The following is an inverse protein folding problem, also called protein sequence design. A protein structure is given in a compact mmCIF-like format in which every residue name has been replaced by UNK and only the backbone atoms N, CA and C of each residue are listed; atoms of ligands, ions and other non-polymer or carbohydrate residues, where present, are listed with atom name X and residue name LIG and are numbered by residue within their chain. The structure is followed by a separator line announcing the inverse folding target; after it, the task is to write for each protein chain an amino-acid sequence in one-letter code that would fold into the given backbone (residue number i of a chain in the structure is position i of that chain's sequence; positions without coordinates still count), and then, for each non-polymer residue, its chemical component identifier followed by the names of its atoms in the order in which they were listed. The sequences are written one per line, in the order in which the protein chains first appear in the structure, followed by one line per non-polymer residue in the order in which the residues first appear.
data_IF_978507353099
#
_entry.id   IF_978507353099
#
_cell.length_a   1.000
_cell.length_b   1.000
_cell.length_c   1.000
_cell.angle_alpha   90.00
_cell.angle_beta   90.00
_cell.angle_gamma   90.00
#
_symmetry.space_group_name_H-M   'P 1'
#
loop_
_entity.id
_entity.type
_entity.pdbx_description
1 polymer ?
#
# COMPACT_ATOMS: atom_id res chain seq x y z
N UNK A 1 -7.68 17.09 27.99
CA UNK A 1 -6.79 17.78 26.64
C UNK A 1 -5.46 16.75 26.46
N UNK A 2 -5.92 15.56 25.30
CA UNK A 2 -4.63 15.19 24.83
C UNK A 2 -3.96 15.86 24.02
N UNK A 3 -2.68 16.42 24.63
CA UNK A 3 -1.55 16.79 24.01
C UNK A 3 -1.44 16.36 22.43
N UNK A 4 -1.98 17.32 21.29
CA UNK A 4 -2.02 17.43 19.69
C UNK A 4 -0.92 17.04 19.41
N UNK A 5 0.20 17.63 19.65
CA UNK A 5 1.37 17.94 19.18
C UNK A 5 3.05 16.96 19.79
N UNK A 6 2.69 16.01 20.02
CA UNK A 6 3.56 14.81 19.95
C UNK A 6 3.45 14.15 18.82
N UNK A 7 4.86 14.30 17.86
CA UNK A 7 4.83 13.45 17.27
C UNK A 7 5.24 11.74 17.38
N UNK A 8 4.25 11.20 16.37
CA UNK A 8 4.44 9.45 16.46
C UNK A 8 5.78 9.36 16.91
N UNK A 9 5.77 8.19 17.87
CA UNK A 9 7.31 7.58 17.80
C UNK A 9 7.96 6.79 17.12
N UNK A 10 9.17 7.28 16.85
CA UNK A 10 10.00 6.68 16.09
C UNK A 10 10.24 4.64 15.92
N UNK A 11 10.48 3.99 15.11
CA UNK A 11 9.95 2.58 15.33
C UNK A 11 11.72 2.03 14.86
N UNK A 12 11.91 1.03 15.76
CA UNK A 12 13.46 0.09 15.01
C UNK A 12 13.41 -0.04 13.53
N UNK A 13 13.96 -0.26 13.40
CA UNK A 13 13.95 -1.01 11.57
C UNK A 13 13.51 -2.36 11.97
N UNK A 14 13.88 -3.11 12.85
CA UNK A 14 13.48 -5.00 12.99
C UNK A 14 11.86 -4.97 13.61
N UNK A 15 11.57 -4.17 13.97
CA UNK A 15 10.03 -3.69 14.01
C UNK A 15 9.32 -3.00 12.80
N UNK A 16 9.76 -2.20 12.27
CA UNK A 16 9.08 -1.95 11.12
C UNK A 16 8.57 -2.87 9.76
N UNK A 17 10.05 -3.81 9.78
CA UNK A 17 10.60 -5.10 9.28
C UNK A 17 9.43 -6.00 9.32
N UNK A 18 9.16 -6.29 10.48
CA UNK A 18 8.40 -7.38 11.02
C UNK A 18 7.24 -7.39 11.06
N UNK A 19 6.82 -6.10 11.28
CA UNK A 19 5.04 -5.31 11.11
C UNK A 19 4.84 -5.86 9.54
N UNK A 20 5.45 -5.38 8.94
CA UNK A 20 5.53 -5.25 7.06
C UNK A 20 5.67 -6.49 6.51
N UNK A 21 6.42 -7.25 7.33
CA UNK A 21 6.51 -8.85 7.13
C UNK A 21 5.18 -9.91 7.27
N UNK A 22 4.97 -9.04 8.54
CA UNK A 22 3.43 -9.75 8.95
C UNK A 22 2.58 -9.79 8.35
N UNK A 23 2.15 -8.55 7.86
CA UNK A 23 0.92 -8.64 6.71
C UNK A 23 1.73 -8.89 5.28
N UNK A 24 2.72 -8.97 4.94
CA UNK A 24 3.22 -9.81 3.71
C UNK A 24 2.92 -11.15 3.99
N UNK A 25 2.96 -11.49 4.86
CA UNK A 25 2.55 -12.82 4.92
C UNK A 25 1.73 -13.69 5.37
N UNK A 26 0.57 -13.02 5.62
CA UNK A 26 -0.80 -13.42 5.71
C UNK A 26 -1.31 -12.90 4.08
N UNK A 27 -0.95 -12.10 3.30
CA UNK A 27 -1.06 -12.03 2.23
C UNK A 27 -0.95 -13.24 1.32
N UNK A 28 0.64 -13.56 1.63
CA UNK A 28 1.20 -14.96 0.78
C UNK A 28 0.31 -16.19 1.18
N UNK A 29 -0.18 -16.22 2.49
CA UNK A 29 -1.14 -17.73 2.78
C UNK A 29 -2.62 -17.11 2.48
N UNK A 30 -3.09 -16.18 2.12
CA UNK A 30 -4.29 -16.01 1.76
C UNK A 30 -4.51 -16.31 0.30
N UNK A 31 -3.80 -15.75 0.01
CA UNK A 31 -3.06 -16.01 -1.68
C UNK A 31 -3.11 -17.69 -2.38
N UNK A 32 -2.24 -17.96 -1.20
CA UNK A 32 -1.88 -19.55 -1.44
C UNK A 32 -3.47 -20.61 -1.21
N UNK A 33 -4.35 -19.74 -0.25
CA UNK A 33 -5.37 -20.85 0.43
C UNK A 33 -6.63 -20.77 -1.06
N UNK A 34 -6.55 -19.29 -1.39
CA UNK A 34 -7.31 -19.06 -2.68
C UNK A 34 -6.87 -19.98 -3.91
N UNK A 35 -5.72 -20.27 -4.26
CA UNK A 35 -5.03 -20.65 -5.46
C UNK A 35 -5.26 -22.27 -5.42
N UNK A 36 -4.79 -22.67 -4.02
CA UNK A 36 -5.64 -23.95 -3.41
C UNK A 36 -6.97 -24.54 -3.66
N UNK A 37 -7.78 -23.66 -3.68
CA UNK A 37 -9.43 -24.11 -3.84
C UNK A 37 -9.65 -23.73 -5.64
N UNK A 38 -8.71 -23.68 -6.33
CA UNK A 38 -8.66 -23.15 -7.53
C UNK A 38 -9.35 -21.60 -7.89
N UNK A 39 -9.26 -20.83 -6.76
CA UNK A 39 -9.41 -19.41 -7.34
C UNK A 39 -8.56 -19.05 -7.58
N UNK A 40 -8.46 -17.99 -9.18
CA UNK A 40 -7.53 -17.06 -9.54
C UNK A 40 -8.02 -15.88 -9.18
N UNK A 41 -6.96 -14.95 -9.44
CA UNK A 41 -7.32 -13.38 -9.87
C UNK A 41 -7.83 -13.06 -11.32
N UNK A 42 -9.02 -12.37 -11.55
CA UNK A 42 -9.50 -11.88 -10.27
C UNK A 42 -11.03 -12.79 -10.56
N UNK A 43 -11.26 -13.29 -9.63
CA UNK A 43 -12.81 -14.01 -9.04
C UNK A 43 -13.75 -13.46 -7.69
N UNK A 44 -14.89 -14.25 -7.78
CA UNK A 44 -15.36 -13.67 -6.35
C UNK A 44 -14.41 -14.36 -5.21
N UNK A 45 -14.21 -15.89 -5.46
CA UNK A 45 -13.21 -16.36 -4.75
C UNK A 45 -11.95 -16.01 -4.04
N UNK A 46 -11.04 -15.70 -4.81
CA UNK A 46 -9.93 -14.86 -4.35
C UNK A 46 -10.21 -13.33 -4.25
N UNK A 47 -11.40 -12.54 -4.63
CA UNK A 47 -11.62 -11.49 -3.74
C UNK A 47 -11.92 -11.39 -2.59
N UNK A 48 -12.31 -12.70 -1.82
CA UNK A 48 -12.91 -13.00 -0.70
C UNK A 48 -11.59 -12.93 0.45
N UNK A 49 -10.48 -13.59 -0.65
CA UNK A 49 -9.30 -13.77 0.10
C UNK A 49 -8.16 -12.14 0.27
N UNK A 50 -8.82 -11.59 -1.00
CA UNK A 50 -8.05 -10.27 -0.67
C UNK A 50 -8.79 -9.62 0.84
N UNK A 51 -9.73 -9.51 1.06
CA UNK A 51 -10.98 -9.04 1.95
C UNK A 51 -10.28 -9.23 3.21
N UNK A 52 -10.16 -10.75 3.43
CA UNK A 52 -9.57 -11.34 4.59
C UNK A 52 -7.82 -10.90 4.99
N UNK A 53 -7.17 -10.93 3.86
CA UNK A 53 -6.03 -9.82 3.99
C UNK A 53 -6.06 -8.79 4.62
N UNK A 54 -6.88 -7.61 3.85
CA UNK A 54 -6.73 -6.68 4.30
C UNK A 54 -7.59 -6.08 5.36
N UNK A 55 -8.73 -6.92 6.16
CA UNK A 55 -8.71 -7.19 7.29
C UNK A 55 -7.96 -7.35 8.49
N UNK A 56 -7.17 -8.49 7.63
CA UNK A 56 -6.05 -8.45 8.81
C UNK A 56 -5.04 -7.23 8.78
N UNK A 57 -4.82 -6.98 7.74
CA UNK A 57 -4.10 -5.73 7.85
C UNK A 57 -4.47 -4.79 9.54
N UNK A 58 -5.51 -4.32 9.40
CA UNK A 58 -6.31 -3.40 9.76
C UNK A 58 -6.28 -3.86 11.15
N UNK A 59 -6.20 -5.29 11.25
CA UNK A 59 -5.99 -5.80 12.88
C UNK A 59 -4.88 -5.69 13.46
N UNK A 60 -3.94 -6.08 12.26
CA UNK A 60 -2.09 -5.90 12.91
C UNK A 60 -2.08 -4.10 13.10
N UNK A 61 -2.70 -3.00 12.59
CA UNK A 61 -2.62 -1.92 12.93
C UNK A 61 -3.09 -1.80 13.84
N UNK A 62 -4.11 -1.94 14.49
CA UNK A 62 -4.87 -2.00 15.57
C UNK A 62 -4.14 -2.23 17.04
N UNK A 63 -3.76 -3.93 16.47
CA UNK A 63 -3.00 -4.54 17.22
C UNK A 63 -1.71 -4.02 17.69
N UNK A 64 -0.90 -3.15 16.91
CA UNK A 64 -0.08 -2.16 16.92
C UNK A 64 0.54 -1.59 17.27
N UNK A 65 -0.84 -0.19 17.02
CA UNK A 65 -1.18 0.90 18.08
C UNK A 65 -1.68 0.62 19.40
N UNK A 66 -2.20 -0.26 19.88
CA UNK A 66 -2.58 -0.79 21.21
C UNK A 66 -1.30 -1.46 21.92
N UNK A 67 -0.26 -2.22 21.13
CA UNK A 67 0.64 -2.29 21.83
C UNK A 67 1.94 -1.86 22.23
N UNK A 68 2.53 -0.61 21.29
CA UNK A 68 3.50 -0.17 21.07
C UNK A 68 3.33 1.27 21.45
N UNK A 69 1.57 2.25 21.11
CA UNK A 69 1.53 3.44 21.47
C UNK A 69 0.40 3.08 22.77
N UNK A 70 -0.11 2.89 23.05
CA UNK A 70 -1.47 2.59 24.06
C UNK A 70 -2.49 3.41 23.40
N UNK A 71 -2.90 3.51 22.01
CA UNK A 71 -3.64 4.27 21.70
C UNK A 71 -4.98 3.31 20.67
N UNK A 72 -5.85 3.77 20.52
CA UNK A 72 -7.32 3.37 20.19
C UNK A 72 -6.88 3.43 18.76
N UNK A 73 -7.37 2.72 17.76
CA UNK A 73 -7.82 3.00 16.30
C UNK A 73 -8.68 4.16 16.33
N UNK A 74 -8.36 5.27 15.54
CA UNK A 74 -8.88 6.42 15.44
C UNK A 74 -8.67 6.68 14.04
N UNK A 75 -9.51 8.13 13.01
CA UNK A 75 -9.19 8.63 12.21
C UNK A 75 -7.74 9.18 11.91
N UNK A 76 -7.48 9.73 12.88
CA UNK A 76 -6.09 10.86 13.36
C UNK A 76 -5.02 9.63 12.88
N UNK A 77 -5.02 8.22 13.83
CA UNK A 77 -3.84 7.65 13.69
C UNK A 77 -3.47 6.60 12.09
N UNK A 78 -4.78 6.87 11.70
CA UNK A 78 -5.26 6.04 10.08
C UNK A 78 -4.59 7.25 9.02
N UNK A 79 -4.27 8.49 9.75
CA UNK A 79 -3.58 9.25 8.51
C UNK A 79 -4.86 10.26 8.00
N UNK A 80 -6.00 10.04 8.75
CA UNK A 80 -7.32 10.82 7.84
C UNK A 80 -7.35 11.89 8.66
N UNK A 81 -6.75 13.11 9.96
CA UNK A 81 -6.51 13.86 10.07
C UNK A 81 -6.39 15.47 9.52
N UNK A 82 -6.87 16.52 9.95
CA UNK A 82 -6.80 18.09 9.60
C UNK A 82 -5.27 18.14 8.60
N UNK A 83 -5.41 18.34 7.20
CA UNK A 83 -4.27 17.95 6.70
C UNK A 83 -3.35 19.32 6.97
N UNK A 84 -1.92 19.81 6.13
CA UNK A 84 -0.98 20.20 6.78
C UNK A 84 -1.47 21.61 6.69
N UNK A 85 -1.19 22.85 7.25
CA UNK A 85 -1.39 23.94 7.01
C UNK A 85 -0.34 24.48 5.77
N UNK A 86 -0.77 25.32 4.99
CA UNK A 86 0.09 25.97 3.86
C UNK A 86 1.52 26.10 3.76
N UNK A 87 1.36 26.26 4.69
CA UNK A 87 2.98 26.56 5.30
C UNK A 87 3.95 25.73 5.60
N UNK A 88 3.73 24.60 6.09
CA UNK A 88 4.32 22.96 6.58
C UNK A 88 4.11 22.52 5.30
N UNK A 89 2.98 22.58 4.27
CA UNK A 89 2.91 22.08 3.42
C UNK A 89 3.90 22.78 2.06
N UNK A 90 4.44 23.63 2.07
CA UNK A 90 5.70 24.58 1.15
C UNK A 90 7.07 23.63 1.75
N UNK A 91 7.02 23.79 3.45
CA UNK A 91 8.51 23.50 3.82
C UNK A 91 8.22 21.97 3.45
N UNK A 92 7.78 20.95 3.51
CA UNK A 92 7.41 19.73 2.87
C UNK A 92 7.61 19.48 1.45
N UNK A 93 7.46 20.29 0.95
CA UNK A 93 7.45 20.09 -0.78
C UNK A 93 8.95 20.11 -1.20
N UNK A 94 9.93 20.59 -0.77
CA UNK A 94 10.96 21.20 -0.74
C UNK A 94 12.47 20.20 -0.72
N UNK A 95 11.63 19.56 0.62
CA UNK A 95 11.87 17.95 0.99
C UNK A 95 11.60 16.34 -0.03
N UNK A 96 10.38 16.59 -0.49
CA UNK A 96 9.83 15.60 -1.38
C UNK A 96 10.66 15.82 -2.47
N UNK A 97 10.91 16.85 -3.30
CA UNK A 97 11.47 17.07 -4.19
C UNK A 97 13.08 16.03 -4.33
N UNK A 98 13.71 16.20 -3.47
CA UNK A 98 15.21 15.93 -2.86
C UNK A 98 15.17 14.62 -2.54
N UNK A 99 13.54 13.85 -2.44
CA UNK A 99 13.49 12.31 -2.19
C UNK A 99 13.07 11.78 -3.23
N UNK A 100 12.33 12.52 -3.98
CA UNK A 100 11.62 11.97 -5.89
C UNK A 100 13.39 11.64 -6.48
N UNK A 101 14.23 12.42 -6.15
CA UNK A 101 15.71 12.43 -6.90
C UNK A 101 16.50 11.11 -6.79
N UNK A 102 16.62 10.36 -5.59
CA UNK A 102 17.11 9.52 -4.86
C UNK A 102 15.76 8.20 -5.73
N UNK A 103 14.74 8.57 -5.19
CA UNK A 103 13.68 7.34 -5.84
C UNK A 103 14.01 7.00 -7.07
N UNK A 104 14.55 8.16 -7.77
CA UNK A 104 14.22 7.76 -9.40
C UNK A 104 15.93 7.18 -9.64
N UNK A 105 17.20 7.50 -8.98
CA UNK A 105 18.02 6.82 -9.23
C UNK A 105 17.78 5.14 -8.82
N UNK A 106 16.92 5.10 -7.54
CA UNK A 106 16.98 3.58 -6.86
C UNK A 106 16.00 2.64 -8.07
N UNK A 107 15.05 3.67 -8.45
CA UNK A 107 13.91 2.74 -10.27
C UNK A 107 15.30 2.64 -11.17
N UNK A 108 15.84 3.33 -11.61
CA UNK A 108 17.52 3.47 -12.71
C UNK A 108 17.87 1.71 -12.28
N UNK A 109 18.48 1.86 -10.95
CA UNK A 109 19.24 0.78 -10.73
C UNK A 109 18.29 -0.45 -10.36
N UNK A 110 17.47 -0.25 -10.05
CA UNK A 110 16.04 -2.07 -10.60
C UNK A 110 16.14 -2.42 -12.00
N UNK A 111 15.75 -1.25 -12.65
CA UNK A 111 15.47 -1.47 -13.91
C UNK A 111 16.57 -1.90 -15.30
N UNK A 112 17.66 -1.86 -14.25
CA UNK A 112 19.01 -2.75 -15.00
C UNK A 112 19.32 -4.15 -14.38
N UNK A 113 18.73 -4.42 -13.23
CA UNK A 113 18.88 -5.65 -12.49
C UNK A 113 18.08 -7.21 -13.57
N UNK A 114 18.61 -7.68 -13.57
CA UNK A 114 18.44 -8.64 -14.76
C UNK A 114 17.63 -9.74 -13.81
N UNK A 115 16.67 -10.32 -14.72
CA UNK A 115 15.24 -11.12 -14.00
C UNK A 115 14.20 -10.23 -13.68
N UNK A 116 14.11 -8.99 -13.64
CA UNK A 116 12.82 -8.20 -13.14
C UNK A 116 11.74 -7.44 -14.01
N UNK A 117 11.83 -8.45 -15.40
CA UNK A 117 11.85 -8.21 -16.85
C UNK A 117 9.99 -8.56 -16.80
N UNK A 118 9.45 -8.56 -15.72
CA UNK A 118 7.68 -9.04 -15.99
C UNK A 118 6.82 -7.25 -15.73
N UNK A 119 6.83 -6.89 -17.09
CA UNK A 119 5.82 -5.48 -17.08
C UNK A 119 4.65 -5.37 -16.06
N UNK A 120 3.86 -4.39 -15.46
CA UNK A 120 2.66 -4.18 -14.56
C UNK A 120 1.85 -4.94 -15.29
N UNK A 121 1.53 -4.59 -16.60
CA UNK A 121 0.53 -5.40 -17.65
C UNK A 121 1.26 -6.81 -18.11
N UNK A 122 1.86 -7.52 -17.94
CA UNK A 122 1.86 -8.62 -18.21
C UNK A 122 1.23 -9.62 -17.51
N UNK A 123 0.37 -10.43 -18.44
CA UNK A 123 -0.36 -10.86 -17.64
C UNK A 123 -0.20 -12.17 -16.77
N UNK A 124 1.17 -12.43 -17.46
CA UNK A 124 1.50 -13.80 -16.54
C UNK A 124 2.49 -13.30 -15.16
N UNK A 125 2.28 -11.55 -14.50
CA UNK A 125 2.48 -11.71 -13.03
C UNK A 125 0.65 -11.66 -12.25
N UNK A 126 -0.18 -11.25 -13.06
CA UNK A 126 -1.18 -11.74 -12.13
C UNK A 126 -2.32 -12.34 -12.58
N UNK A 127 -1.69 -13.62 -13.15
CA UNK A 127 -2.53 -14.77 -13.69
C UNK A 127 -2.81 -14.54 -15.36
N UNK A 128 -3.04 -15.50 -15.88
CA UNK A 128 -3.80 -15.37 -17.59
C UNK A 128 -5.13 -13.81 -17.44
N UNK A 129 -4.54 -13.39 -18.56
CA UNK A 129 -5.56 -12.95 -18.77
C UNK A 129 -7.09 -12.94 -19.56
N UNK A 130 -8.07 -12.96 -18.73
CA UNK A 130 -9.84 -13.87 -19.59
C UNK A 130 -10.42 -12.68 -19.02
N UNK A 131 -11.73 -12.94 -19.74
CA UNK A 131 -13.08 -11.83 -19.50
C UNK A 131 -13.28 -12.34 -18.29
N UNK A 132 -14.40 -11.20 -17.40
CA UNK A 132 -14.77 -11.29 -16.19
C UNK A 132 -16.47 -10.60 -16.56
N UNK A 133 -17.03 -11.18 -15.56
CA UNK A 133 -18.60 -10.91 -15.48
C UNK A 133 -18.56 -10.23 -14.70
N UNK A 134 -19.66 -8.95 -14.84
CA UNK A 134 -19.98 -7.92 -13.96
C UNK A 134 -19.74 -8.09 -12.73
N UNK A 135 -20.58 -8.65 -11.97
CA UNK A 135 -20.25 -9.54 -10.45
C UNK A 135 -19.22 -9.32 -9.88
N UNK A 136 -17.56 -9.87 -10.66
CA UNK A 136 -16.39 -9.69 -10.49
C UNK A 136 -16.18 -8.22 -10.70
N UNK A 137 -16.32 -7.66 -11.27
CA UNK A 137 -16.25 -5.95 -11.63
C UNK A 137 -16.62 -5.50 -10.14
N UNK A 138 -17.61 -5.69 -10.29
CA UNK A 138 -18.50 -4.58 -9.26
C UNK A 138 -17.82 -5.07 -7.88
N UNK A 139 -17.94 -6.32 -7.65
CA UNK A 139 -17.19 -6.19 -6.42
C UNK A 139 -15.86 -5.75 -5.71
N UNK A 140 -15.20 -6.13 -7.16
CA UNK A 140 -13.60 -5.52 -6.62
C UNK A 140 -13.92 -3.99 -6.53
N UNK A 141 -14.46 -3.38 -7.41
CA UNK A 141 -14.62 -1.74 -7.13
C UNK A 141 -14.98 -1.19 -6.32
N UNK A 142 -16.43 -1.67 -6.13
CA UNK A 142 -17.21 -1.37 -4.99
C UNK A 142 -16.62 -1.43 -3.56
N UNK A 143 -16.29 -2.70 -3.04
CA UNK A 143 -16.06 -3.29 -1.94
C UNK A 143 -14.36 -4.22 -1.89
N UNK A 144 -13.46 -4.21 -2.66
CA UNK A 144 -12.57 -4.71 -2.46
C UNK A 144 -11.50 -3.84 -2.59
N UNK A 145 -11.27 -2.85 -3.81
CA UNK A 145 -10.47 -1.99 -3.58
C UNK A 145 -10.79 -0.53 -3.00
N UNK A 146 -11.91 -0.12 -2.29
CA UNK A 146 -11.84 0.21 -1.10
C UNK A 146 -11.40 0.16 0.00
N UNK A 147 -11.93 -1.37 0.55
CA UNK A 147 -11.04 -1.75 1.73
C UNK A 147 -9.37 -1.87 1.44
N UNK A 148 -8.97 -2.35 0.62
CA UNK A 148 -7.62 -2.73 -0.03
C UNK A 148 -6.84 -1.17 0.22
N UNK A 149 -7.50 -0.09 -0.41
CA UNK A 149 -6.60 1.45 -0.11
C UNK A 149 -6.85 1.86 1.28
N UNK A 150 -7.84 1.67 2.21
CA UNK A 150 -7.97 1.53 3.32
C UNK A 150 -6.93 1.37 4.01
N UNK A 151 -7.29 -0.08 4.10
CA UNK A 151 -6.34 -0.40 4.82
C UNK A 151 -4.09 -0.31 4.57
N UNK A 152 -4.15 -0.48 3.05
CA UNK A 152 -2.85 -0.34 2.82
C UNK A 152 -2.45 1.16 3.06
N UNK A 153 -3.09 2.38 2.70
CA UNK A 153 -3.23 3.40 2.83
C UNK A 153 -2.69 3.89 4.58
N UNK A 154 -3.73 3.13 5.43
CA UNK A 154 -3.91 3.38 6.83
C UNK A 154 -2.83 3.19 6.80
N UNK A 155 -2.79 1.80 6.81
CA UNK A 155 -1.30 1.07 7.51
C UNK A 155 0.06 1.61 7.34
N UNK A 156 0.39 1.87 5.98
CA UNK A 156 1.72 2.13 5.26
C UNK A 156 1.66 4.02 5.66
N UNK A 157 0.91 4.46 5.00
CA UNK A 157 0.76 5.99 4.77
C UNK A 157 0.71 6.89 6.27
N UNK A 158 -0.39 6.34 6.90
CA UNK A 158 -1.05 7.01 7.98
C UNK A 158 -0.14 6.93 9.17
N UNK A 159 0.07 4.85 9.59
CA UNK A 159 0.63 4.28 10.72
C UNK A 159 2.00 4.58 10.37
N UNK A 160 2.71 3.78 9.07
CA UNK A 160 4.15 3.30 9.53
C UNK A 160 4.76 4.24 9.01
N UNK A 161 4.70 5.62 7.99
CA UNK A 161 5.43 6.34 7.36
C UNK A 161 5.71 7.39 8.45
N UNK A 162 5.04 8.38 9.45
CA UNK A 162 5.47 9.13 10.11
C UNK A 162 6.52 8.06 11.35
N UNK A 163 6.67 7.31 11.33
CA UNK A 163 7.38 6.14 12.27
C UNK A 163 8.96 6.18 11.55
N UNK A 164 9.25 6.21 10.88
CA UNK A 164 10.53 5.87 9.71
C UNK A 164 11.20 6.72 10.36
N UNK A 165 12.52 6.91 10.30
CA UNK A 165 13.33 7.87 10.91
C UNK A 165 14.39 8.37 9.72
N UNK A 166 14.54 7.78 8.60
CA UNK A 166 15.50 8.11 7.48
C UNK A 166 14.15 8.17 6.34
N UNK A 167 14.51 9.07 5.43
CA UNK A 167 13.71 9.16 4.18
C UNK A 167 12.04 8.79 4.02
N UNK A 168 11.14 8.74 5.08
CA UNK A 168 10.11 8.50 5.23
C UNK A 168 8.92 8.32 4.38
N UNK A 169 8.82 8.90 3.21
CA UNK A 169 8.06 8.81 2.16
C UNK A 169 8.44 7.53 1.14
N UNK A 170 10.52 7.55 1.13
CA UNK A 170 10.75 6.67 0.24
C UNK A 170 10.68 4.77 0.69
N UNK A 171 11.24 4.98 2.06
CA UNK A 171 11.00 3.73 2.90
C UNK A 171 9.85 3.43 3.11
N UNK A 172 8.49 3.86 3.39
CA UNK A 172 7.24 3.62 3.39
C UNK A 172 6.61 2.90 1.95
N UNK A 173 7.08 3.60 0.89
CA UNK A 173 6.99 3.27 -0.80
C UNK A 173 7.22 1.70 -0.87
N UNK A 174 8.93 1.70 -0.36
CA UNK A 174 9.67 0.33 -0.67
C UNK A 174 9.20 -1.13 -0.01
N UNK A 175 8.28 -0.26 1.53
CA UNK A 175 7.96 -1.93 2.59
C UNK A 175 6.79 -1.82 2.12
N UNK A 176 5.87 -0.62 0.91
CA UNK A 176 4.49 -1.19 0.45
C UNK A 176 4.78 -1.60 -0.61
N UNK A 177 5.46 -1.67 -1.16
CA UNK A 177 5.26 -2.93 -2.55
C UNK A 177 6.43 -4.31 -1.57
N UNK A 178 7.22 -4.45 -1.32
CA UNK A 178 7.73 -5.72 -0.23
C UNK A 178 6.98 -6.37 0.15
N UNK A 179 5.93 -5.86 0.59
CA UNK A 179 4.66 -6.09 1.18
C UNK A 179 3.11 -7.50 0.52
N UNK A 180 3.69 -7.39 -0.81
CA UNK A 180 3.03 -8.00 -1.79
C UNK A 180 3.75 -9.57 -2.14
N UNK A 181 4.08 -9.61 -1.32
CA UNK A 181 5.13 -11.15 -1.15
C UNK A 181 4.52 -12.38 -2.22
N UNK A 182 2.92 -12.35 -2.25
CA UNK A 182 2.43 -13.21 -3.31
C UNK A 182 2.93 -12.59 -4.94
N UNK A 183 3.25 -11.62 -4.92
CA UNK A 183 3.75 -10.81 -6.72
C UNK A 183 4.95 -10.13 -6.39
N UNK A 184 5.65 -11.12 -6.01
CA UNK A 184 6.93 -10.99 -5.76
C UNK A 184 7.90 -10.51 -6.94
N UNK A 185 7.74 -10.65 -8.39
CA UNK A 185 8.11 -10.90 -9.31
C UNK A 185 7.66 -9.09 -9.81
N UNK A 186 6.77 -8.51 -9.45
CA UNK A 186 6.09 -6.98 -9.78
C UNK A 186 6.19 -6.21 -8.97
N UNK A 187 6.85 -6.37 -7.91
CA UNK A 187 7.86 -5.40 -6.64
C UNK A 187 8.18 -4.59 -7.31
N UNK A 188 9.41 -4.84 -8.26
CA UNK A 188 9.87 -3.39 -8.81
C UNK A 188 9.61 -2.48 -9.21
N UNK A 189 7.67 -2.76 -10.64
CA UNK A 189 7.32 -1.78 -10.79
C UNK A 189 6.03 -1.18 -9.79
N UNK A 190 6.02 -1.90 -8.54
CA UNK A 190 5.41 -1.49 -7.10
C UNK A 190 5.65 -0.62 -6.68
N UNK A 191 7.31 -0.27 -6.84
CA UNK A 191 7.79 0.71 -5.66
C UNK A 191 7.59 1.73 -6.01
N UNK A 192 7.86 2.04 -7.98
CA UNK A 192 7.56 3.67 -8.15
C UNK A 192 5.90 4.09 -7.62
N UNK A 193 5.45 3.30 -8.00
CA UNK A 193 3.79 3.75 -7.60
C UNK A 193 3.66 3.78 -6.02
N UNK A 194 4.15 2.85 -5.19
CA UNK A 194 4.76 3.27 -3.52
C UNK A 194 4.79 4.42 -3.31
N UNK A 195 6.43 4.68 -3.80
CA UNK A 195 6.71 6.12 -3.75
C UNK A 195 6.23 7.20 -4.09
N UNK A 196 5.50 7.50 -4.87
CA UNK A 196 4.55 8.55 -4.91
C UNK A 196 3.06 8.90 -4.28
N UNK A 197 2.57 7.45 -3.92
CA UNK A 197 1.87 7.30 -2.93
C UNK A 197 2.30 8.07 -1.55
N UNK A 198 3.77 7.70 -1.07
CA UNK A 198 4.39 8.00 0.11
C UNK A 198 4.71 9.39 0.15
N UNK A 199 5.10 10.05 -1.18
CA UNK A 199 5.29 11.99 -1.39
C UNK A 199 4.24 12.68 -0.87
N UNK A 200 3.00 11.81 -2.21
CA UNK A 200 1.84 12.25 -1.96
C UNK A 200 0.90 12.95 -0.49
N UNK A 201 1.65 11.76 0.65
CA UNK A 201 0.42 11.32 1.95
C UNK A 201 1.83 12.68 2.55
N UNK A 202 3.22 12.73 2.24
CA UNK A 202 4.03 13.63 3.37
C UNK A 202 3.79 14.82 2.55
N UNK A 203 3.42 14.98 1.71
CA UNK A 203 2.87 16.53 1.35
C UNK A 203 1.70 17.69 1.39
N UNK A 204 0.81 15.99 1.33
CA UNK A 204 -0.71 16.72 1.91
C UNK A 204 -1.25 16.85 3.38
N UNK A 205 -0.24 15.49 4.14
CA UNK A 205 -0.45 15.62 5.70
C UNK A 205 -1.58 14.56 6.02
N UNK A 206 -2.44 13.71 5.49
CA UNK A 206 -3.41 12.77 5.21
C UNK A 206 -3.43 11.76 3.79
N UNK A 207 -3.79 11.08 3.95
CA UNK A 207 -3.73 9.86 3.05
C UNK A 207 -4.90 9.94 2.23
N UNK A 208 -6.15 11.32 2.06
CA UNK A 208 -7.17 11.17 0.79
C UNK A 208 -6.82 10.94 -0.67
N UNK A 209 -5.75 11.71 -0.94
CA UNK A 209 -4.77 12.04 -1.90
C UNK A 209 -4.40 10.77 -2.51
N UNK A 210 -3.35 9.94 -1.77
CA UNK A 210 -2.45 9.02 -2.13
C UNK A 210 -3.81 8.02 -1.91
N UNK A 211 -5.02 7.56 -1.11
CA UNK A 211 -5.54 6.61 -1.26
C UNK A 211 -6.94 6.99 -2.81
N UNK A 212 -6.74 7.97 -3.06
CA UNK A 212 -7.46 7.98 -4.80
C UNK A 212 -6.82 7.86 -5.50
N UNK A 213 -5.48 8.14 -5.72
CA UNK A 213 -4.49 7.73 -7.00
C UNK A 213 -4.07 6.37 -6.69
N UNK A 214 -4.30 5.53 -5.17
CA UNK A 214 -4.00 4.26 -5.58
C UNK A 214 -5.31 3.59 -5.73
N UNK A 215 -6.84 4.36 -5.16
CA UNK A 215 -8.05 3.16 -6.19
C UNK A 215 -8.07 3.23 -7.47
N UNK A 216 -7.75 4.40 -8.25
CA UNK A 216 -8.02 4.74 -9.58
C UNK A 216 -6.42 4.10 -9.96
N UNK A 217 -5.35 3.68 -9.32
CA UNK A 217 -4.77 3.01 -10.32
C UNK A 217 -5.17 1.45 -10.06
N UNK A 218 -5.62 1.06 -9.20
CA UNK A 218 -6.17 -0.75 -8.98
C UNK A 218 -7.48 -0.63 -10.12
N UNK A 219 -8.34 0.35 -9.91
CA UNK A 219 -9.66 0.27 -11.09
C UNK A 219 -8.92 0.63 -12.66
N UNK A 220 -8.37 1.37 -12.64
CA UNK A 220 -7.52 1.41 -14.46
C UNK A 220 -7.00 0.17 -14.66
N UNK A 221 -6.24 -0.70 -13.72
CA UNK A 221 -5.55 -1.76 -13.65
C UNK A 221 -6.81 -2.79 -14.34
N UNK A 222 -7.33 -3.16 -13.17
CA UNK A 222 -8.72 -4.15 -13.30
C UNK A 222 -8.98 -4.15 -14.97
N UNK A 223 -9.78 -2.87 -15.36
CA UNK A 223 -10.18 -2.47 -16.61
C UNK A 223 -9.69 -2.40 -17.38
N UNK A 224 -8.32 -1.84 -17.76
CA UNK A 224 -7.53 -2.15 -19.18
C UNK A 224 -6.84 -3.41 -19.61
N UNK A 225 -6.85 -4.15 -18.44
CA UNK A 225 -6.38 -5.51 -18.47
C UNK A 225 -7.38 -6.86 -18.33
N UNK A 226 -8.60 -6.55 -17.81
CA UNK A 226 -9.44 -7.76 -17.91
C UNK A 226 -10.69 -7.38 -18.54
N UNK A 227 -10.61 -7.88 -20.09
CA UNK A 227 -12.22 -7.96 -20.65
C UNK A 227 -13.24 -7.63 -19.38
N UNK A 228 -14.60 -7.22 -19.94
CA UNK A 228 -15.80 -7.32 -19.27
C UNK A 228 -17.00 -8.35 -20.18
N UNK A 229 -17.23 -9.21 -20.01
CA UNK A 229 -18.35 -9.79 -20.78
C UNK A 229 -19.46 -9.99 -19.72
#
# INVERSE_FOLDING_TARGET
MTDRTAHPPLYPPGRVLALTGVVGLIGLVTHAAAVGQGWTFPSLGYAAGIGVWKLATLGVLAAALWRFERQPLSATALGLGPGLSPDERRRRRRRALLGLGGAAELLGALSLAPGLGLSPVDPAAYGATRPIGWAVLLVQVLVVYPLTVLAEEAFFRGFLQPRLSLAPPVLSGVLWAAHHLQQAATIPWLVPLGLALGVLRWWRGDIRASGAVHYLGDVLFLVTTYPVV
#
